data_IF_501535658722
#
_entry.id   IF_501535658722
#
_cell.length_a   1.000
_cell.length_b   1.000
_cell.length_c   1.000
_cell.angle_alpha   90.00
_cell.angle_beta   90.00
_cell.angle_gamma   90.00
#
_symmetry.space_group_name_H-M   'P 1'
#
loop_
_entity.id
_entity.type
_entity.pdbx_description
1 polymer ?
#
# COMPACT_ATOMS: atom_id res chain seq x y z
N UNK A 1 -1.36 -0.46 9.50
CA UNK A 1 -1.60 -1.66 8.81
C UNK A 1 -2.65 -1.53 8.55
N UNK A 2 -3.41 -1.98 7.18
CA UNK A 2 -4.80 -2.17 6.03
C UNK A 2 -5.04 -3.43 6.63
N UNK A 3 -6.52 -4.32 7.05
CA UNK A 3 -6.31 -5.46 6.99
C UNK A 3 -7.38 -5.73 5.66
N UNK A 4 -7.65 -6.33 5.01
CA UNK A 4 -7.88 -6.76 3.31
C UNK A 4 -9.34 -7.36 3.77
N UNK A 5 -10.72 -6.77 3.53
CA UNK A 5 -11.56 -7.56 4.08
C UNK A 5 -12.33 -8.71 3.24
N UNK A 6 -12.17 -8.57 1.93
CA UNK A 6 -12.48 -9.67 0.84
C UNK A 6 -11.34 -11.18 1.10
N UNK A 7 -10.08 -10.80 1.29
CA UNK A 7 -8.94 -11.98 1.33
C UNK A 7 -8.35 -11.85 2.39
N UNK A 8 -8.89 -11.40 3.77
CA UNK A 8 -8.75 -11.46 4.95
C UNK A 8 -7.06 -11.73 5.32
N UNK A 9 -6.56 -10.54 4.41
CA UNK A 9 -4.86 -10.36 4.81
C UNK A 9 -4.22 -8.93 4.98
N UNK A 10 -3.27 -9.09 5.78
CA UNK A 10 -2.62 -7.58 6.12
C UNK A 10 -2.52 -6.59 4.25
N UNK A 11 -2.45 -5.72 4.26
CA UNK A 11 -1.95 -4.55 3.04
C UNK A 11 -1.21 -3.99 3.79
N UNK A 12 0.01 -4.09 2.66
CA UNK A 12 1.37 -3.36 2.80
C UNK A 12 0.85 -1.69 1.94
N UNK A 13 0.84 -0.76 2.68
CA UNK A 13 0.27 0.49 1.47
C UNK A 13 1.25 1.34 2.20
N UNK A 14 1.69 1.97 0.70
CA UNK A 14 3.03 2.95 1.20
C UNK A 14 2.80 4.14 0.49
N UNK A 15 2.53 5.94 0.60
CA UNK A 15 2.42 6.55 -0.16
C UNK A 15 3.56 7.38 -1.29
N UNK A 16 3.71 7.78 -2.00
CA UNK A 16 4.96 8.39 -2.76
C UNK A 16 4.12 10.09 -3.06
N UNK A 17 5.02 10.92 -3.15
CA UNK A 17 4.60 12.07 -3.66
C UNK A 17 5.77 12.42 -4.88
N UNK A 18 4.86 13.10 -5.51
CA UNK A 18 6.07 13.40 -7.25
C UNK A 18 5.83 15.12 -7.52
N UNK A 19 6.54 15.84 -8.26
CA UNK A 19 6.46 17.08 -8.81
C UNK A 19 6.66 17.25 -10.39
N UNK A 20 5.93 17.22 -11.18
CA UNK A 20 6.23 18.03 -12.11
C UNK A 20 6.90 18.80 -12.66
N UNK A 21 7.80 19.26 -13.25
CA UNK A 21 8.92 20.32 -13.69
C UNK A 21 7.88 22.06 -13.86
N UNK A 22 6.72 21.57 -14.40
CA UNK A 22 5.83 22.58 -14.44
C UNK A 22 4.25 22.32 -14.04
N UNK A 23 4.16 21.34 -13.35
CA UNK A 23 2.81 20.67 -13.00
C UNK A 23 2.59 20.49 -11.50
N UNK A 24 1.43 20.28 -11.06
CA UNK A 24 0.74 20.05 -9.59
C UNK A 24 1.65 19.08 -8.91
N UNK A 25 1.38 19.05 -7.76
CA UNK A 25 2.27 17.56 -7.08
C UNK A 25 1.10 16.83 -7.14
N UNK A 26 1.86 15.36 -7.27
CA UNK A 26 1.11 13.75 -7.45
C UNK A 26 1.16 13.49 -6.34
N UNK A 27 0.01 12.86 -5.77
CA UNK A 27 0.55 11.35 -4.89
C UNK A 27 0.07 9.97 -5.21
N UNK A 28 0.53 9.18 -5.18
CA UNK A 28 0.64 7.95 -5.68
C UNK A 28 0.12 7.62 -4.00
N UNK A 29 -0.60 6.00 -4.29
CA UNK A 29 -0.66 5.19 -3.07
C UNK A 29 -0.55 3.68 -4.06
N UNK A 30 0.34 3.11 -3.08
CA UNK A 30 0.64 2.08 -3.36
C UNK A 30 0.50 0.86 -2.33
N UNK A 31 -0.84 -0.64 -3.13
CA UNK A 31 -0.79 -1.74 -1.93
C UNK A 31 -0.26 -2.36 -2.60
N UNK A 32 1.01 -3.14 -1.79
CA UNK A 32 1.39 -4.38 -2.39
C UNK A 32 1.19 -5.27 -1.50
N UNK A 33 1.34 -6.37 -2.22
CA UNK A 33 0.62 -7.96 -1.71
C UNK A 33 1.23 -9.05 -2.49
N UNK A 34 0.97 -10.37 -2.02
CA UNK A 34 1.47 -11.37 -2.84
C UNK A 34 0.43 -12.47 -4.02
N UNK A 35 0.72 -12.70 -5.10
CA UNK A 35 -0.14 -13.82 -5.61
C UNK A 35 -0.12 -15.13 -5.40
N UNK A 36 0.06 -15.82 -5.98
CA UNK A 36 -0.75 -17.36 -5.66
C UNK A 36 0.99 -17.81 -5.91
N UNK A 37 1.89 -17.22 -6.73
CA UNK A 37 3.58 -17.96 -6.88
C UNK A 37 4.16 -17.13 -5.73
N UNK A 38 3.84 -16.70 -4.72
CA UNK A 38 4.62 -16.06 -3.72
C UNK A 38 4.91 -14.86 -4.57
N UNK A 39 5.26 -14.36 -5.63
CA UNK A 39 5.75 -13.08 -6.35
C UNK A 39 4.96 -11.82 -5.85
N UNK A 40 5.87 -10.34 -5.56
CA UNK A 40 5.33 -9.48 -4.92
C UNK A 40 4.37 -8.78 -5.98
N UNK A 41 2.92 -8.30 -5.91
CA UNK A 41 2.21 -7.53 -6.89
C UNK A 41 1.83 -6.48 -5.97
N UNK A 42 1.90 -5.03 -7.16
CA UNK A 42 0.93 -3.76 -5.98
C UNK A 42 -0.18 -3.80 -6.99
N UNK A 43 -0.78 -2.81 -6.93
CA UNK A 43 -2.04 -1.91 -7.37
C UNK A 43 -1.72 -0.42 -7.02
N UNK A 44 -1.82 0.27 -8.00
CA UNK A 44 -1.42 2.14 -7.52
C UNK A 44 -2.59 2.89 -8.02
N UNK A 45 -2.78 3.70 -7.03
CA UNK A 45 -3.73 5.18 -7.45
C UNK A 45 -2.74 6.15 -7.83
N UNK A 46 -3.90 6.84 -8.05
CA UNK A 46 -3.36 8.60 -8.30
C UNK A 46 -4.60 9.73 -7.50
N UNK A 47 -3.57 9.89 -6.71
CA UNK A 47 -4.42 11.05 -6.01
C UNK A 47 -3.99 12.54 -6.17
N UNK A 48 -4.20 13.86 -6.56
CA UNK A 48 -4.44 15.21 -6.27
C UNK A 48 -3.60 15.70 -4.79
N UNK A 49 -3.78 14.64 -4.11
CA UNK A 49 -3.38 15.54 -2.74
C UNK A 49 -2.85 14.30 -1.25
N UNK A 50 -2.39 14.51 -0.59
CA UNK A 50 -2.05 13.36 0.46
C UNK A 50 -3.62 12.93 1.10
N UNK A 51 -4.46 13.99 1.58
CA UNK A 51 -5.45 13.61 2.11
C UNK A 51 -6.58 13.02 1.08
N UNK A 52 -6.70 12.93 0.34
CA UNK A 52 -7.56 12.70 -1.13
C UNK A 52 -6.97 10.95 -0.61
N UNK A 53 -5.50 10.46 -0.73
CA UNK A 53 -5.17 9.42 -0.56
C UNK A 53 -5.69 9.00 0.69
N UNK A 54 -5.34 9.55 1.57
CA UNK A 54 -5.45 9.22 2.91
C UNK A 54 -7.13 8.71 3.50
N UNK A 55 -7.89 9.63 2.59
CA UNK A 55 -9.67 9.15 2.89
C UNK A 55 -9.91 7.91 1.82
N UNK A 56 -8.78 7.79 0.85
CA UNK A 56 -8.95 6.44 0.32
C UNK A 56 -8.42 5.28 1.35
N UNK A 57 -7.37 5.53 2.02
CA UNK A 57 -6.61 4.43 2.56
C UNK A 57 -8.12 3.88 3.83
N UNK A 58 -8.62 5.22 4.49
CA UNK A 58 -9.80 4.39 5.26
C UNK A 58 -10.78 4.28 4.99
N UNK A 59 -11.59 4.58 3.84
CA UNK A 59 -12.81 4.17 3.46
C UNK A 59 -12.87 3.07 2.35
N UNK A 60 -11.83 2.89 1.17
CA UNK A 60 -11.68 2.28 -0.04
C UNK A 60 -10.27 0.98 0.16
N UNK A 61 -9.40 0.70 0.92
CA UNK A 61 -8.78 0.35 0.77
C UNK A 61 -8.63 -1.11 1.18
N UNK A 62 -9.38 -1.36 1.98
CA UNK A 62 -9.88 -2.64 3.06
C UNK A 62 -10.66 -3.53 1.85
N UNK A 63 -11.31 -2.98 0.77
CA UNK A 63 -12.43 -3.30 -0.21
C UNK A 63 -12.16 -3.33 -1.48
N UNK A 64 -10.96 -2.59 -1.95
CA UNK A 64 -10.48 -2.95 -3.55
C UNK A 64 -10.62 -4.23 -4.03
N UNK A 65 -10.33 -4.44 -5.16
CA UNK A 65 -10.07 -5.76 -5.87
C UNK A 65 -9.13 -5.90 -6.06
N UNK A 66 -8.00 -6.54 -5.70
CA UNK A 66 -6.97 -6.91 -6.02
C UNK A 66 -6.22 -8.42 -7.15
N UNK A 67 -5.64 -7.69 -8.33
CA UNK A 67 -5.36 -8.55 -9.05
C UNK A 67 -5.13 -9.58 -8.88
N UNK A 68 -5.16 -10.88 -8.88
CA UNK A 68 -4.41 -11.94 -8.63
C UNK A 68 -4.13 -12.52 -7.29
N UNK A 69 -4.47 -11.51 -6.48
CA UNK A 69 -3.85 -11.80 -4.64
C UNK A 69 -4.31 -13.08 -4.37
N UNK A 70 -3.24 -13.56 -3.26
CA UNK A 70 -3.38 -14.59 -2.70
C UNK A 70 -3.38 -14.26 -1.13
N UNK A 71 -4.44 -14.18 -0.62
CA UNK A 71 -4.53 -13.69 1.10
C UNK A 71 -4.07 -14.88 1.85
N UNK A 72 -3.89 -15.89 1.36
CA UNK A 72 -3.15 -16.67 1.87
C UNK A 72 -1.55 -16.68 2.45
N UNK A 73 -1.24 -16.24 0.67
CA UNK A 73 0.54 -16.29 1.00
C UNK A 73 1.11 -14.96 1.32
N UNK A 74 0.19 -13.69 1.57
CA UNK A 74 0.16 -12.38 1.98
C UNK A 74 0.06 -12.25 2.86
N UNK A 75 -0.39 -13.01 3.67
CA UNK A 75 -0.52 -13.21 5.13
C UNK A 75 0.44 -14.48 5.77
N UNK A 76 0.84 -15.39 4.88
CA UNK A 76 2.02 -15.84 5.30
C UNK A 76 3.45 -15.81 5.27
N UNK A 77 3.35 -14.90 4.03
CA UNK A 77 4.49 -13.56 3.54
C UNK A 77 4.13 -12.20 3.68
N UNK A 78 4.09 -11.99 4.64
CA UNK A 78 3.65 -10.66 4.52
C UNK A 78 4.55 -9.52 3.66
N UNK A 79 4.27 -8.36 2.96
CA UNK A 79 5.23 -7.70 2.61
C UNK A 79 5.36 -6.73 3.90
N UNK A 80 6.64 -6.43 4.25
CA UNK A 80 6.91 -5.45 5.40
C UNK A 80 7.69 -4.15 4.70
N UNK A 81 7.57 -2.90 4.93
CA UNK A 81 8.07 -1.89 4.67
C UNK A 81 9.48 -1.87 4.97
N UNK A 82 10.39 -1.19 4.53
CA UNK A 82 11.63 -1.03 5.28
C UNK A 82 11.99 -1.28 6.86
N UNK A 83 12.73 -2.12 7.23
CA UNK A 83 12.54 -1.61 8.93
C UNK A 83 12.59 -0.90 9.14
N UNK A 84 12.39 -0.76 10.64
CA UNK A 84 12.39 0.70 11.09
C UNK A 84 14.02 1.03 11.99
N UNK A 85 14.65 2.20 11.28
CA UNK A 85 16.23 3.10 11.63
C UNK A 85 16.06 2.72 12.92
N UNK A 86 17.23 1.84 13.03
CA UNK A 86 17.61 1.59 14.93
C UNK A 86 17.89 2.84 15.14
N UNK A 87 18.52 3.73 15.05
CA UNK A 87 18.53 5.07 15.03
C UNK A 87 18.16 6.17 15.26
N UNK A 88 16.65 5.59 14.87
CA UNK A 88 15.47 6.53 15.14
C UNK A 88 14.74 6.63 16.69
N UNK A 89 15.00 5.56 17.27
CA UNK A 89 14.36 4.81 19.24
C UNK A 89 15.48 5.50 19.48
N UNK A 90 16.38 6.47 19.81
CA UNK A 90 17.40 6.53 20.71
C UNK A 90 17.08 8.07 20.89
N UNK A 91 16.05 8.80 20.53
CA UNK A 91 16.03 10.54 21.29
C UNK A 91 14.76 10.48 22.15
#
# INVERSE_FOLDING_TARGET
MIEHLHYHCPLYCWLSSARYREGEAVVFLYIEYRDATRASRYRQWRFASIEQAQQFLGQQASTVVLPQISGLRTRQQPITGPAPDPAATAA
#
